data_IF_315354566318
#
_entry.id   IF_315354566318
#
_cell.length_a   1.000
_cell.length_b   1.000
_cell.length_c   1.000
_cell.angle_alpha   90.00
_cell.angle_beta   90.00
_cell.angle_gamma   90.00
#
_symmetry.space_group_name_H-M   'P 1'
#
loop_
_entity.id
_entity.type
_entity.pdbx_description
1 polymer ?
#
# COMPACT_ATOMS: atom_id res chain seq x y z
N UNK A 1 1.40 -8.20 -15.34
CA UNK A 1 1.79 -7.95 -14.41
C UNK A 1 1.64 -6.31 -14.77
N UNK A 2 0.61 -5.75 -13.75
CA UNK A 2 0.19 -4.14 -13.45
C UNK A 2 1.34 -3.55 -13.65
N UNK A 3 1.50 -2.37 -14.42
CA UNK A 3 2.42 -1.29 -14.53
C UNK A 3 2.19 -0.88 -13.11
N UNK A 4 3.28 -0.26 -12.46
CA UNK A 4 3.38 0.58 -11.26
C UNK A 4 3.09 1.82 -11.37
N UNK A 5 1.87 2.78 -11.39
CA UNK A 5 2.26 4.46 -11.46
C UNK A 5 3.55 5.28 -11.25
N UNK A 6 4.08 5.88 -12.22
CA UNK A 6 5.40 6.48 -11.86
C UNK A 6 4.63 7.45 -10.58
N UNK A 7 4.00 8.03 -9.94
CA UNK A 7 3.03 8.97 -8.97
C UNK A 7 3.28 8.00 -7.75
N UNK A 8 3.36 6.70 -8.13
CA UNK A 8 3.13 5.28 -6.92
C UNK A 8 4.67 5.01 -6.44
N UNK A 9 5.35 5.14 -7.24
CA UNK A 9 6.88 4.62 -7.04
C UNK A 9 7.73 4.68 -5.47
N UNK A 10 7.04 5.90 -4.89
CA UNK A 10 7.61 6.10 -3.64
C UNK A 10 6.42 4.74 -2.73
N UNK A 11 5.48 4.48 -2.62
CA UNK A 11 5.01 3.53 -1.82
C UNK A 11 5.49 2.26 -1.91
N UNK A 12 6.47 1.53 -3.03
CA UNK A 12 6.79 0.65 -3.31
C UNK A 12 8.30 -0.10 -2.95
N UNK A 13 9.27 1.44 -3.22
CA UNK A 13 10.46 1.80 -2.28
C UNK A 13 11.38 0.77 -1.72
N UNK A 14 10.30 0.31 -0.58
CA UNK A 14 10.78 -0.70 0.44
C UNK A 14 10.48 -1.44 0.38
N UNK A 15 9.76 -2.56 -0.36
CA UNK A 15 9.12 -3.53 -1.06
C UNK A 15 9.97 -4.12 -1.64
N UNK A 16 10.02 -5.81 -1.62
CA UNK A 16 10.82 -6.04 -2.86
C UNK A 16 9.84 -6.20 -3.62
N UNK A 17 10.73 -7.33 -4.90
CA UNK A 17 9.74 -7.34 -6.11
C UNK A 17 8.50 -8.52 -6.26
N UNK A 18 8.71 -9.36 -5.04
CA UNK A 18 7.25 -10.44 -5.12
C UNK A 18 5.85 -9.42 -4.07
N UNK A 19 6.75 -8.72 -3.15
CA UNK A 19 5.56 -7.92 -2.64
C UNK A 19 4.88 -6.86 -3.12
N UNK A 20 5.88 -6.49 -3.84
CA UNK A 20 5.33 -5.38 -5.03
C UNK A 20 4.44 -5.99 -6.01
N UNK A 21 4.89 -6.99 -6.50
CA UNK A 21 3.67 -7.71 -7.26
C UNK A 21 2.15 -8.42 -6.23
N UNK A 22 2.72 -8.67 -5.26
CA UNK A 22 1.28 -9.05 -4.42
C UNK A 22 0.68 -7.48 -3.92
N UNK A 23 0.88 -6.70 -3.85
CA UNK A 23 1.03 -5.22 -3.71
C UNK A 23 -0.13 -4.63 -4.66
N UNK A 24 0.08 -4.69 -5.73
CA UNK A 24 -0.44 -4.12 -7.38
C UNK A 24 -1.09 -5.01 -7.62
N UNK A 25 -1.39 -6.35 -7.35
CA UNK A 25 -2.02 -7.40 -7.67
C UNK A 25 -3.86 -7.07 -8.09
N UNK A 26 -4.11 -6.83 -9.41
CA UNK A 26 -5.34 -6.18 -10.16
C UNK A 26 -6.76 -6.75 -9.58
N UNK A 27 -6.74 -7.85 -10.72
CA UNK A 27 -8.33 -8.61 -10.70
C UNK A 27 -7.94 -10.09 -10.03
N UNK A 28 -8.97 -10.49 -9.23
CA UNK A 28 -8.89 -12.11 -9.29
C UNK A 28 -8.24 -12.29 -7.86
N UNK A 29 -9.14 -13.47 -7.22
CA UNK A 29 -7.80 -14.18 -6.26
C UNK A 29 -6.59 -14.30 -6.26
N UNK A 30 -5.89 -13.56 -5.00
CA UNK A 30 -4.15 -13.57 -4.68
C UNK A 30 -4.48 -14.98 -3.65
N UNK A 31 -3.39 -15.88 -3.52
CA UNK A 31 -3.04 -16.66 -2.73
C UNK A 31 -1.56 -16.17 -2.15
N UNK A 32 -1.12 -15.85 -0.78
CA UNK A 32 0.19 -15.62 -0.76
C UNK A 32 0.89 -16.55 0.30
N UNK A 33 1.78 -17.22 0.06
CA UNK A 33 2.10 -18.14 0.92
C UNK A 33 3.24 -17.86 1.55
N UNK A 34 3.52 -17.18 3.09
CA UNK A 34 4.75 -16.33 3.34
C UNK A 34 5.22 -17.28 4.79
N UNK A 35 6.62 -17.04 5.01
CA UNK A 35 7.28 -17.63 6.48
C UNK A 35 6.91 -16.45 7.02
N UNK A 36 7.50 -16.70 8.64
CA UNK A 36 7.58 -15.74 9.68
C UNK A 36 8.14 -14.50 9.52
N UNK A 37 8.30 -13.37 9.57
CA UNK A 37 9.01 -12.07 9.03
C UNK A 37 9.42 -12.07 7.90
N UNK A 38 8.63 -12.42 6.78
CA UNK A 38 8.51 -12.07 5.36
C UNK A 38 7.76 -10.84 5.09
N UNK A 39 7.51 -9.74 6.10
CA UNK A 39 6.85 -8.59 5.59
C UNK A 39 4.93 -8.89 5.23
N UNK A 40 4.67 -10.18 5.50
CA UNK A 40 2.76 -9.91 5.05
C UNK A 40 2.00 -9.09 5.42
N UNK A 41 2.06 -8.66 6.29
CA UNK A 41 1.63 -7.63 6.81
C UNK A 41 1.71 -6.05 6.51
N UNK A 42 3.16 -6.09 6.31
CA UNK A 42 4.02 -4.62 5.01
C UNK A 42 3.09 -4.76 4.22
N UNK A 43 2.90 -5.88 3.28
CA UNK A 43 2.57 -6.05 1.97
C UNK A 43 0.99 -5.69 1.93
N UNK A 44 0.12 -6.20 2.86
CA UNK A 44 -1.29 -6.22 2.98
C UNK A 44 -1.59 -4.53 2.91
N UNK A 45 -0.43 -3.74 4.08
CA UNK A 45 -0.98 -2.35 4.17
C UNK A 45 -0.44 -1.83 2.96
N UNK A 46 0.24 -2.11 2.04
CA UNK A 46 0.85 -0.93 0.86
C UNK A 46 -0.23 -1.62 -0.22
N UNK A 47 -0.81 -2.70 -0.01
CA UNK A 47 -1.67 -3.01 -0.98
C UNK A 47 -3.01 -2.16 -0.90
N UNK A 48 -3.33 -1.98 0.38
CA UNK A 48 -4.90 -1.50 0.94
C UNK A 48 -4.34 0.20 0.56
N UNK A 49 -3.10 0.54 0.57
CA UNK A 49 -2.83 2.04 0.40
C UNK A 49 -2.65 2.30 -1.19
N UNK A 50 -2.36 1.32 -2.07
CA UNK A 50 -2.43 1.34 -3.54
C UNK A 50 -3.22 1.51 -3.59
N UNK A 51 -4.68 0.68 -3.25
CA UNK A 51 -6.14 0.54 -3.70
C UNK A 51 -6.71 2.01 -3.79
N UNK A 52 -6.49 2.28 -2.33
CA UNK A 52 -7.12 3.84 -1.93
C UNK A 52 -6.78 5.05 -3.13
N UNK A 53 -4.93 4.68 -3.59
CA UNK A 53 -4.22 5.74 -4.06
C UNK A 53 -4.71 5.82 -5.58
N UNK A 54 -5.29 4.38 -6.18
CA UNK A 54 -5.82 4.14 -7.30
C UNK A 54 -7.61 4.71 -7.49
N UNK A 55 -7.79 5.13 -6.43
CA UNK A 55 -9.25 5.70 -5.78
C UNK A 55 -10.30 5.06 -5.58
N UNK A 56 -9.95 3.49 -5.37
CA UNK A 56 -11.14 2.58 -4.77
C UNK A 56 -11.31 3.37 -3.22
N UNK A 57 -12.79 3.50 -3.14
CA UNK A 57 -13.29 3.85 -1.86
C UNK A 57 -13.10 2.56 -0.76
N UNK A 58 -12.34 3.54 0.02
CA UNK A 58 -11.88 3.04 1.58
C UNK A 58 -13.25 1.83 1.83
N UNK A 59 -14.71 2.28 2.11
CA UNK A 59 -15.50 1.78 2.58
C UNK A 59 -16.27 0.03 1.93
N UNK A 60 -15.29 -0.27 0.77
CA UNK A 60 -15.04 -1.08 -0.60
C UNK A 60 -14.54 -2.19 0.50
N UNK A 61 -13.27 -1.74 1.10
CA UNK A 61 -11.89 -2.44 1.25
C UNK A 61 -12.21 -3.50 2.56
N UNK A 62 -12.34 -4.46 2.94
CA UNK A 62 -12.38 -5.39 3.85
C UNK A 62 -10.71 -6.16 4.37
N UNK A 63 -10.52 -5.42 5.30
CA UNK A 63 -9.22 -6.14 6.23
C UNK A 63 -9.66 -7.19 7.47
N UNK A 64 -9.44 -8.20 7.10
CA UNK A 64 -9.47 -9.05 8.49
C UNK A 64 -7.99 -9.47 9.18
N UNK A 65 -8.09 -9.52 10.39
CA UNK A 65 -6.84 -9.93 11.38
C UNK A 65 -7.35 -10.81 12.90
N UNK A 66 -6.92 -11.87 12.78
CA UNK A 66 -6.86 -12.21 14.10
C UNK A 66 -7.62 -11.90 15.75
N UNK A 67 -6.91 -10.17 15.65
CA UNK A 67 -6.74 -9.72 16.99
C UNK A 67 -7.43 -7.96 16.79
N UNK A 68 -7.98 -7.32 17.28
CA UNK A 68 -8.62 -5.79 17.25
C UNK A 68 -6.81 -5.06 17.48
N UNK A 69 -5.92 -5.58 17.83
CA UNK A 69 -4.82 -5.02 18.36
C UNK A 69 -4.09 -4.89 16.84
N UNK A 70 -4.16 -5.66 15.80
CA UNK A 70 -3.64 -6.02 14.38
C UNK A 70 -3.98 -5.22 13.58
N UNK A 71 -5.40 -5.20 13.90
CA UNK A 71 -6.31 -4.71 13.07
C UNK A 71 -6.04 -2.63 13.39
N UNK A 72 -6.29 -2.43 14.19
CA UNK A 72 -5.79 -1.24 14.81
C UNK A 72 -4.40 -0.69 13.99
N UNK A 73 -3.40 -1.71 14.70
CA UNK A 73 -2.32 -1.41 13.83
C UNK A 73 -1.72 -1.32 12.44
N UNK A 74 -2.35 -1.91 11.31
CA UNK A 74 -2.92 -2.09 10.21
C UNK A 74 -3.23 -1.09 9.71
N UNK A 75 -4.48 -0.22 10.45
CA UNK A 75 -4.88 1.21 9.78
C UNK A 75 -4.09 2.33 9.87
N UNK A 76 -3.32 2.06 11.15
CA UNK A 76 -1.98 3.00 11.63
C UNK A 76 -0.99 3.07 10.27
N UNK A 77 -0.85 2.43 10.16
CA UNK A 77 0.05 1.53 8.84
C UNK A 77 -0.57 2.89 7.70
N UNK A 78 -1.51 2.06 7.32
CA UNK A 78 -2.14 2.80 6.16
C UNK A 78 -2.58 4.13 5.96
N UNK A 79 -2.53 4.65 6.76
CA UNK A 79 -3.05 6.34 7.17
C UNK A 79 -1.82 6.64 7.27
N UNK A 80 -0.64 6.37 7.61
CA UNK A 80 0.75 6.55 7.68
C UNK A 80 1.72 6.86 6.45
N UNK A 81 0.89 5.57 5.51
CA UNK A 81 1.32 5.44 4.05
C UNK A 81 0.76 6.85 3.27
N UNK A 82 -0.46 6.55 3.42
CA UNK A 82 -1.25 7.61 2.68
C UNK A 82 -0.84 9.31 3.07
N UNK A 83 -0.25 9.52 3.97
CA UNK A 83 0.11 10.91 4.80
C UNK A 83 2.00 11.17 4.24
N UNK A 84 2.53 10.09 4.13
CA UNK A 84 3.88 10.13 2.92
C UNK A 84 3.75 10.86 2.17
N UNK A 85 2.39 9.78 1.03
CA UNK A 85 2.34 9.96 -0.05
C UNK A 85 1.55 11.42 -0.44
N UNK A 86 0.72 11.89 0.49
CA UNK A 86 0.54 13.61 0.51
C UNK A 86 1.55 14.38 0.30
N UNK A 87 2.58 14.38 1.40
CA UNK A 87 3.54 14.79 1.64
C UNK A 87 4.56 15.09 0.96
N UNK A 88 4.72 13.92 -0.12
CA UNK A 88 5.64 13.87 -1.71
C UNK A 88 5.44 14.80 -2.38
N UNK A 89 3.85 14.40 -2.38
CA UNK A 89 3.06 15.45 -4.02
C UNK A 89 3.24 16.80 -3.87
N UNK A 90 2.88 17.24 -2.30
CA UNK A 90 3.11 18.91 -1.98
C UNK A 90 4.42 19.26 -2.04
N UNK A 91 5.48 19.23 -1.81
CA UNK A 91 6.91 19.28 -1.98
C UNK A 91 7.54 18.83 -4.00
N UNK A 92 7.10 18.35 -4.30
CA UNK A 92 6.82 17.85 -5.74
C UNK A 92 6.22 19.21 -6.97
N UNK A 93 4.97 19.55 -6.13
CA UNK A 93 4.17 20.23 -6.54
C UNK A 93 5.09 21.95 -6.68
N UNK A 94 5.73 22.25 -5.51
CA UNK A 94 6.58 23.39 -4.42
C UNK A 94 7.74 23.54 -5.90
N UNK A 95 8.12 22.34 -6.13
CA UNK A 95 9.63 22.68 -6.67
C UNK A 95 9.61 23.01 -8.28
N UNK A 96 8.60 22.59 -8.70
CA UNK A 96 8.56 22.91 -10.24
C UNK A 96 7.62 24.72 -10.56
N UNK A 97 7.67 24.88 -9.21
CA UNK A 97 7.11 26.60 -9.53
C UNK A 97 8.46 27.76 -9.76
N UNK A 98 9.43 26.97 -9.82
CA UNK A 98 11.02 28.10 -9.44
C UNK A 98 11.25 27.50 -10.37
#
# INVERSE_FOLDING_TARGET
>A
MSEIPPQLEDLFKQLNPEQQAAACHDTGPLLIIAGAGTGKTTTLSHRVAYLIAQGIDPSRILLLTFSRRAANEMIRRVDALLRAMSAGRENSASARSR
#
